data_IF_719601085077
#
_entry.id   IF_719601085077
#
_cell.length_a   1.000
_cell.length_b   1.000
_cell.length_c   1.000
_cell.angle_alpha   90.00
_cell.angle_beta   90.00
_cell.angle_gamma   90.00
#
_symmetry.space_group_name_H-M   'P 1'
#
loop_
_entity.id
_entity.type
_entity.pdbx_description
1 polymer ?
#
# COMPACT_ATOMS: atom_id res chain seq x y z
N UNK A 1 29.34 -2.21 2.64
CA UNK A 1 28.11 -2.14 3.29
C UNK A 1 27.64 -0.70 2.93
N UNK A 2 26.60 -1.08 2.85
CA UNK A 2 25.98 0.79 2.87
C UNK A 2 25.30 0.63 3.56
N UNK A 3 25.76 1.90 4.29
CA UNK A 3 25.41 2.32 6.20
C UNK A 3 23.85 3.22 6.29
N UNK A 4 23.15 2.93 6.50
CA UNK A 4 22.06 3.95 6.90
C UNK A 4 22.39 5.51 6.66
N UNK A 5 23.87 6.30 7.59
CA UNK A 5 23.80 7.30 7.21
C UNK A 5 24.07 7.49 5.94
N UNK A 6 24.40 6.93 4.64
CA UNK A 6 24.67 7.35 3.09
C UNK A 6 23.13 7.11 2.88
N UNK A 7 22.43 6.31 2.94
CA UNK A 7 20.65 7.18 2.45
C UNK A 7 20.04 8.13 2.86
N UNK A 8 20.14 8.51 4.90
CA UNK A 8 19.32 9.21 5.04
C UNK A 8 20.23 10.81 4.62
N UNK A 9 21.41 11.08 4.02
CA UNK A 9 22.13 12.04 3.70
C UNK A 9 22.05 11.96 2.64
N UNK A 10 21.78 10.97 1.99
CA UNK A 10 21.20 11.41 0.17
C UNK A 10 19.68 12.49 0.25
N UNK A 11 18.57 11.75 1.08
CA UNK A 11 17.16 11.71 1.08
C UNK A 11 17.46 13.38 1.51
N UNK A 12 18.36 13.53 2.68
CA UNK A 12 18.32 14.83 3.41
C UNK A 12 18.80 15.92 1.97
N UNK A 13 19.84 15.95 1.31
CA UNK A 13 20.01 16.34 0.09
C UNK A 13 19.18 16.50 -1.00
N UNK A 14 18.08 15.79 -1.04
CA UNK A 14 17.04 15.35 -2.02
C UNK A 14 17.74 15.06 -3.15
N UNK A 15 18.93 14.13 -3.37
CA UNK A 15 19.62 12.98 -4.46
C UNK A 15 18.60 11.95 -4.13
N UNK A 16 17.24 12.10 -5.03
CA UNK A 16 16.09 10.96 -4.91
C UNK A 16 16.45 9.88 -5.69
N UNK A 17 17.57 9.70 -7.17
CA UNK A 17 17.69 9.02 -7.86
C UNK A 17 18.75 8.28 -7.12
N UNK A 18 19.90 8.33 -6.64
CA UNK A 18 20.84 7.81 -5.90
C UNK A 18 20.35 6.93 -4.82
N UNK A 19 19.20 7.86 -3.87
CA UNK A 19 18.81 7.14 -2.63
C UNK A 19 17.94 6.18 -3.08
N UNK A 20 17.11 6.41 -4.39
CA UNK A 20 16.44 5.19 -4.94
C UNK A 20 17.38 4.01 -5.27
N UNK A 21 18.37 3.63 -5.89
CA UNK A 21 19.65 3.24 -5.69
C UNK A 21 19.94 1.86 -4.87
N UNK A 22 19.99 2.62 -3.64
CA UNK A 22 19.89 2.40 -2.15
C UNK A 22 19.37 1.57 -2.04
N UNK A 23 17.15 2.22 -1.89
CA UNK A 23 16.47 1.57 -1.18
C UNK A 23 16.68 0.03 -2.41
N UNK A 24 16.92 0.32 -3.94
CA UNK A 24 16.50 -1.11 -4.57
C UNK A 24 17.53 -2.26 -4.30
N UNK A 25 19.10 -1.30 -4.00
CA UNK A 25 19.52 -2.63 -3.32
C UNK A 25 18.97 -3.48 -1.58
N UNK A 26 18.78 -2.23 -1.29
CA UNK A 26 17.77 -3.00 0.14
C UNK A 26 16.96 -4.42 0.03
N UNK A 27 16.02 -3.85 -1.13
CA UNK A 27 14.87 -4.69 -1.95
C UNK A 27 15.44 -5.81 -2.24
N UNK A 28 16.85 -6.03 -3.11
CA UNK A 28 17.29 -7.41 -3.26
C UNK A 28 17.53 -7.97 -2.19
N UNK A 29 18.31 -7.31 -1.33
CA UNK A 29 18.66 -8.19 -0.29
C UNK A 29 18.11 -8.15 1.03
N UNK A 30 16.81 -7.65 0.59
CA UNK A 30 15.89 -7.65 2.15
C UNK A 30 16.63 -7.42 3.62
N UNK A 31 17.31 -6.22 3.66
CA UNK A 31 17.98 -5.89 4.51
C UNK A 31 17.44 -5.85 5.72
N UNK A 32 16.52 -6.23 7.19
CA UNK A 32 15.42 -5.74 7.83
C UNK A 32 16.27 -4.90 8.37
N UNK A 33 17.53 -4.71 8.56
CA UNK A 33 18.20 -3.57 9.54
C UNK A 33 17.95 -2.16 9.01
N UNK A 34 17.02 -2.30 7.54
CA UNK A 34 16.94 -0.42 7.10
C UNK A 34 15.62 -0.48 7.35
N UNK A 35 14.62 -1.44 8.05
CA UNK A 35 13.07 -1.30 8.38
C UNK A 35 12.73 -0.07 8.60
N UNK A 36 13.11 0.31 10.29
CA UNK A 36 12.65 1.51 10.61
C UNK A 36 13.22 2.90 9.88
N UNK A 37 14.31 2.92 8.80
CA UNK A 37 14.76 4.23 8.77
C UNK A 37 13.64 4.33 7.27
N UNK A 38 13.75 2.93 6.77
CA UNK A 38 12.68 3.02 5.28
C UNK A 38 10.89 3.58 5.73
N UNK A 39 10.58 3.01 6.88
CA UNK A 39 9.32 3.75 7.64
C UNK A 39 9.29 4.81 7.91
N UNK A 40 10.21 5.35 8.34
CA UNK A 40 10.53 6.97 8.73
C UNK A 40 10.47 8.07 7.44
N UNK A 41 10.99 7.06 6.46
CA UNK A 41 11.20 8.38 5.43
C UNK A 41 10.14 7.86 4.26
N UNK A 42 9.05 6.61 4.32
CA UNK A 42 7.92 6.39 3.94
C UNK A 42 7.26 7.56 4.21
N UNK A 43 7.10 7.96 4.92
CA UNK A 43 6.44 9.17 5.88
C UNK A 43 7.02 10.31 6.00
N UNK A 44 7.93 10.57 5.88
CA UNK A 44 8.56 12.00 5.01
C UNK A 44 8.79 12.39 4.33
N UNK A 45 8.63 11.52 3.20
CA UNK A 45 9.47 11.37 1.94
C UNK A 45 8.13 12.24 0.96
N UNK A 46 8.33 13.74 0.13
CA UNK A 46 7.34 14.07 -0.66
C UNK A 46 7.65 13.95 -1.92
N UNK A 47 8.83 12.73 -2.96
CA UNK A 47 8.95 12.42 -3.66
C UNK A 47 8.06 11.08 -3.92
N UNK A 48 7.02 11.36 -4.94
CA UNK A 48 6.34 10.20 -5.44
C UNK A 48 7.05 8.62 -5.59
N UNK A 49 8.49 9.23 -7.01
CA UNK A 49 8.91 7.81 -7.43
C UNK A 49 9.88 7.15 -5.79
N UNK A 50 10.37 8.04 -5.09
CA UNK A 50 11.17 7.53 -4.07
C UNK A 50 10.39 6.79 -2.69
N UNK A 51 9.10 7.35 -2.69
CA UNK A 51 8.06 6.72 -1.83
C UNK A 51 7.96 5.67 -2.49
N UNK A 52 7.43 5.31 -3.71
CA UNK A 52 6.74 3.80 -3.96
C UNK A 52 8.09 3.28 -3.49
N UNK A 53 9.62 3.21 -4.56
CA UNK A 53 10.25 2.12 -4.06
C UNK A 53 10.54 2.17 -2.73
N UNK A 54 10.68 3.19 -1.94
CA UNK A 54 10.55 2.79 -0.08
C UNK A 54 9.35 1.48 -0.20
N UNK A 55 8.38 1.77 -0.65
CA UNK A 55 7.02 1.07 -0.25
C UNK A 55 7.14 -0.81 -0.74
N UNK A 56 7.65 -0.52 -1.99
CA UNK A 56 8.10 -1.68 -2.43
C UNK A 56 9.13 -2.38 -1.60
N UNK A 57 10.67 -1.89 -1.28
CA UNK A 57 11.36 -2.32 -0.63
C UNK A 57 10.83 -2.61 1.24
N UNK A 58 9.95 -1.91 1.33
CA UNK A 58 9.05 -2.79 2.69
C UNK A 58 8.39 -3.53 2.52
N UNK A 59 7.38 -3.85 1.24
CA UNK A 59 6.66 -5.33 0.80
C UNK A 59 7.83 -6.27 0.32
N UNK A 60 9.18 -6.02 -0.35
CA UNK A 60 9.91 -7.02 -0.04
C UNK A 60 10.26 -7.73 1.32
N UNK A 61 10.84 -6.88 1.93
CA UNK A 61 11.34 -7.28 3.41
C UNK A 61 10.29 -8.05 4.35
N UNK A 62 9.29 -7.58 4.25
CA UNK A 62 7.82 -8.60 4.27
C UNK A 62 8.02 -8.06 6.40
N UNK A 63 8.39 -7.11 6.55
CA UNK A 63 8.09 -7.41 8.14
C UNK A 63 6.91 -6.70 8.23
N UNK A 64 5.82 -7.09 8.91
CA UNK A 64 4.51 -6.22 9.10
C UNK A 64 4.18 -5.07 9.97
N UNK A 65 5.84 -4.54 10.78
CA UNK A 65 5.83 -3.56 11.52
C UNK A 65 5.84 -2.32 10.33
N UNK A 66 6.12 -2.32 9.43
CA UNK A 66 5.59 -1.29 8.26
C UNK A 66 4.17 -1.04 8.19
N UNK A 67 3.11 -1.95 8.37
CA UNK A 67 1.98 -2.38 7.92
C UNK A 67 1.02 -0.93 8.10
N UNK A 68 0.76 -0.77 9.53
CA UNK A 68 0.15 0.63 9.45
C UNK A 68 0.83 1.96 9.26
N UNK A 69 2.16 1.58 8.95
CA UNK A 69 2.49 3.55 8.00
C UNK A 69 2.25 2.92 6.73
N UNK A 70 2.34 2.25 5.98
CA UNK A 70 1.81 1.91 4.41
C UNK A 70 0.02 2.34 4.45
N UNK A 71 -0.91 1.71 5.66
CA UNK A 71 -2.02 2.16 5.58
C UNK A 71 -2.19 3.77 5.77
N UNK A 72 -1.57 4.35 6.65
CA UNK A 72 -1.02 5.62 7.09
C UNK A 72 -1.28 6.45 5.57
N UNK A 73 -0.25 5.64 5.01
CA UNK A 73 0.61 6.89 3.47
C UNK A 73 -0.53 6.50 2.84
N UNK A 74 -1.22 5.52 2.34
CA UNK A 74 -2.19 5.01 1.47
C UNK A 74 -3.52 5.99 1.16
N UNK A 75 -3.56 5.90 2.75
CA UNK A 75 -5.01 6.79 3.23
C UNK A 75 -5.01 8.31 3.18
N UNK A 76 -3.32 8.46 3.43
CA UNK A 76 -2.99 10.40 3.33
C UNK A 76 -3.48 11.08 2.70
N UNK A 77 -4.60 12.32 2.29
CA UNK A 77 -4.48 13.31 0.80
C UNK A 77 -3.51 13.60 -0.56
N UNK A 78 -2.64 13.46 -0.01
CA UNK A 78 -1.16 13.55 -0.39
C UNK A 78 -0.81 12.65 -1.24
N UNK A 79 -1.06 11.56 -1.52
CA UNK A 79 -1.00 10.12 -2.12
C UNK A 79 -2.00 10.05 -3.33
N UNK A 80 -3.13 11.19 -3.02
CA UNK A 80 -4.28 11.14 -4.27
C UNK A 80 -3.83 11.00 -5.64
N UNK A 81 -3.62 10.39 -6.65
CA UNK A 81 -3.11 9.51 -7.69
C UNK A 81 -1.74 9.16 -7.66
N UNK A 82 -1.20 8.47 -6.31
CA UNK A 82 -0.45 7.83 -6.15
C UNK A 82 -0.18 6.83 -5.68
N UNK A 83 -1.38 6.64 -5.27
CA UNK A 83 -1.73 5.21 -4.28
C UNK A 83 -1.57 3.14 -5.30
N UNK A 84 -1.86 3.67 -6.18
CA UNK A 84 -1.28 1.78 -6.80
C UNK A 84 -0.27 1.26 -6.66
N UNK A 85 0.89 1.44 -6.82
CA UNK A 85 2.01 0.85 -6.33
C UNK A 85 2.17 0.96 -4.68
N UNK A 86 1.24 2.17 -3.89
CA UNK A 86 1.72 1.48 -1.94
C UNK A 86 0.46 0.58 -2.02
N UNK A 87 -0.74 0.49 -2.73
CA UNK A 87 -1.68 -0.82 -2.62
C UNK A 87 -0.84 -1.88 -3.35
N UNK A 88 -0.32 -1.92 -3.98
CA UNK A 88 0.40 -3.28 -4.50
C UNK A 88 1.56 -3.83 -3.39
N UNK A 89 1.98 -2.59 -2.74
CA UNK A 89 2.93 -2.65 -1.74
C UNK A 89 2.04 -4.09 -0.50
N UNK A 90 1.02 -3.84 -0.57
CA UNK A 90 1.05 -4.83 0.46
C UNK A 90 0.44 -6.37 0.79
N UNK A 91 1.09 -6.45 -1.10
CA UNK A 91 0.98 -7.96 -1.21
C UNK A 91 1.61 -9.05 -0.28
N UNK A 92 2.64 -8.41 0.15
CA UNK A 92 3.51 -9.40 1.00
C UNK A 92 3.55 -9.32 2.27
N UNK A 93 2.67 -8.54 2.74
CA UNK A 93 2.17 -8.62 4.55
C UNK A 93 0.73 -8.90 4.42
N UNK A 94 0.65 -9.13 6.28
CA UNK A 94 -0.78 -8.95 6.83
C UNK A 94 -1.68 -8.33 6.93
N UNK A 95 -1.98 -7.99 5.50
CA UNK A 95 -3.35 -6.62 5.65
C UNK A 95 -4.92 -7.32 5.75
N UNK A 96 -5.30 -7.94 6.22
CA UNK A 96 -6.50 -8.92 6.69
C UNK A 96 -7.29 -8.17 7.81
N UNK A 97 -6.90 -7.28 8.70
CA UNK A 97 -6.89 -6.39 9.47
C UNK A 97 -7.50 -5.05 9.02
N UNK A 98 -6.82 -4.68 8.06
CA UNK A 98 -7.30 -3.80 7.32
C UNK A 98 -7.85 -3.52 5.86
N UNK A 99 -8.53 -4.68 5.86
CA UNK A 99 -9.07 -4.73 4.34
C UNK A 99 -10.32 -3.94 4.17
N UNK A 100 -11.02 -3.20 5.23
CA UNK A 100 -12.01 -2.69 4.91
C UNK A 100 -11.70 -1.13 4.74
N UNK A 101 -10.55 -0.56 5.63
CA UNK A 101 -9.72 0.13 4.81
C UNK A 101 -9.41 0.12 3.15
N UNK A 102 -9.04 -0.69 2.59
CA UNK A 102 -8.20 -0.95 1.69
C UNK A 102 -9.95 -1.30 0.51
N UNK A 103 -10.92 -1.77 1.39
CA UNK A 103 -12.17 -1.86 -0.04
C UNK A 103 -12.90 -0.47 -0.04
N UNK A 104 -12.42 0.72 1.00
CA UNK A 104 -12.86 1.76 0.84
C UNK A 104 -12.47 2.41 -1.23
N UNK A 105 -11.06 2.07 -1.46
CA UNK A 105 -10.41 2.11 -2.58
C UNK A 105 -11.09 1.46 -3.66
N UNK A 106 -11.61 0.53 -3.66
CA UNK A 106 -12.46 -0.39 -4.87
C UNK A 106 -13.65 0.70 -5.55
N UNK A 107 -13.79 0.98 -6.85
CA UNK A 107 -14.26 1.98 -7.41
C UNK A 107 -13.74 3.21 -7.66
N UNK A 108 -12.52 3.52 -7.33
CA UNK A 108 -11.87 4.68 -7.40
C UNK A 108 -11.74 4.83 -8.38
N UNK A 109 -11.62 6.64 -8.96
CA UNK A 109 -11.97 6.51 -10.43
C UNK A 109 -10.36 6.20 -11.58
N UNK A 110 -9.13 6.21 -10.25
CA UNK A 110 -7.56 5.70 -11.12
C UNK A 110 -8.26 4.30 -11.02
N UNK A 111 -8.36 3.38 -12.23
CA UNK A 111 -8.25 1.80 -12.73
C UNK A 111 -7.19 1.21 -12.06
N UNK A 112 -6.52 1.44 -11.54
CA UNK A 112 -5.00 0.83 -11.30
C UNK A 112 -5.38 1.03 -9.50
N UNK A 113 -5.51 1.94 -8.44
CA UNK A 113 -5.64 1.98 -7.35
C UNK A 113 -7.28 0.94 -7.49
N UNK A 114 -8.69 0.87 -7.95
CA UNK A 114 -9.59 0.28 -8.38
C UNK A 114 -9.11 -1.30 -8.19
N UNK A 115 -8.46 -1.60 -9.60
CA UNK A 115 -8.01 -3.22 -9.62
C UNK A 115 -7.10 -3.58 -8.61
N UNK A 116 -5.89 -2.40 -7.82
CA UNK A 116 -5.32 -2.94 -6.85
C UNK A 116 -5.95 -3.15 -5.53
N UNK A 117 -6.70 -2.65 -5.26
CA UNK A 117 -7.68 -3.12 -4.44
C UNK A 117 -8.60 -3.91 -4.37
N UNK A 118 -8.79 -4.57 -5.39
CA UNK A 118 -9.83 -5.64 -5.89
C UNK A 118 -9.28 -6.61 -5.69
N UNK A 119 -7.86 -6.64 -6.46
CA UNK A 119 -7.20 -7.66 -6.15
C UNK A 119 -6.47 -8.31 -4.63
N UNK A 120 -6.19 -7.47 -3.90
CA UNK A 120 -6.05 -7.36 -2.33
C UNK A 120 -7.05 -8.25 -1.69
N UNK A 121 -8.41 -7.45 -1.61
CA UNK A 121 -9.55 -8.39 -1.56
C UNK A 121 -10.07 -9.44 -1.78
N UNK A 122 -9.53 -9.94 -3.36
CA UNK A 122 -10.25 -11.50 -3.94
C UNK A 122 -9.19 -12.33 -2.90
N UNK A 123 -7.46 -11.73 -2.94
CA UNK A 123 -6.98 -12.88 -2.23
C UNK A 123 -7.13 -13.37 -0.83
N UNK A 124 -7.78 -12.59 0.00
CA UNK A 124 -8.13 -12.22 1.23
C UNK A 124 -9.45 -13.04 1.31
N UNK A 125 -10.03 -12.64 0.85
CA UNK A 125 -12.26 -13.07 0.82
C UNK A 125 -12.07 -14.05 1.38
N UNK A 126 -11.75 -15.31 1.35
CA UNK A 126 -12.20 -16.68 2.44
C UNK A 126 -11.39 -16.28 3.38
N UNK A 127 -10.67 -15.74 3.77
CA UNK A 127 -10.04 -15.83 5.32
C UNK A 127 -10.82 -14.46 6.18
N UNK A 128 -11.80 -14.24 5.34
CA UNK A 128 -12.31 -13.00 6.15
C UNK A 128 -13.70 -13.62 7.28
N UNK A 129 -13.13 -13.09 8.21
CA UNK A 129 -14.45 -12.83 8.96
C UNK A 129 -15.68 -12.66 8.31
N UNK A 130 -17.36 -13.00 8.69
CA UNK A 130 -18.57 -12.09 8.34
C UNK A 130 -18.79 -10.94 9.04
N UNK A 131 -18.10 -10.74 9.97
CA UNK A 131 -18.14 -9.26 10.27
C UNK A 131 -17.34 -8.26 9.16
N UNK A 132 -15.97 -8.84 8.65
CA UNK A 132 -15.61 -8.31 7.68
C UNK A 132 -15.74 -8.18 6.55
N UNK A 133 -16.69 -9.29 5.90
CA UNK A 133 -17.63 -9.17 4.98
C UNK A 133 -18.49 -8.49 5.03
N UNK A 134 -19.49 -8.43 5.94
CA UNK A 134 -20.28 -7.35 6.01
C UNK A 134 -20.38 -6.08 6.18
N UNK A 135 -18.89 -5.25 7.03
CA UNK A 135 -18.70 -4.01 6.52
C UNK A 135 -17.88 -3.70 5.11
N UNK A 136 -17.66 -4.57 4.44
CA UNK A 136 -17.04 -4.33 2.96
C UNK A 136 -18.24 -4.33 1.85
N UNK A 137 -19.18 -5.26 2.69
CA UNK A 137 -20.94 -5.10 1.52
C UNK A 137 -21.17 -3.94 1.91
N UNK A 138 -21.47 -3.63 3.16
CA UNK A 138 -21.91 -2.09 3.16
C UNK A 138 -21.50 -0.58 3.00
N UNK A 139 -19.76 -0.99 2.73
CA UNK A 139 -18.93 -0.12 1.71
C UNK A 139 -19.33 -0.12 0.24
N UNK A 140 -19.66 -0.99 -0.23
CA UNK A 140 -19.93 -1.08 -2.07
C UNK A 140 -21.24 -1.32 -1.85
N UNK A 141 -22.22 -1.78 -1.43
CA UNK A 141 -23.73 -1.21 -1.58
C UNK A 141 -24.17 0.42 -1.43
N UNK A 142 -23.49 1.01 -0.75
CA UNK A 142 -23.18 2.46 -0.47
C UNK A 142 -22.75 3.33 -1.65
N UNK A 143 -21.10 2.64 -2.12
CA UNK A 143 -21.00 3.07 -3.04
C UNK A 143 -21.92 3.10 -4.29
N UNK A 144 -23.11 1.97 -4.45
CA UNK A 144 -23.37 1.90 -5.85
C UNK A 144 -24.64 2.64 -5.68
N UNK A 145 -25.25 3.26 -4.86
CA UNK A 145 -26.09 4.07 -4.32
C UNK A 145 -25.82 5.66 -5.03
N UNK A 146 -24.34 5.72 -5.34
CA UNK A 146 -23.69 6.79 -6.17
C UNK A 146 -23.78 6.76 -7.17
N UNK A 147 -22.92 5.79 -7.69
CA UNK A 147 -22.42 5.56 -9.17
C UNK A 147 -22.46 3.99 -9.19
N UNK A 148 -22.67 3.45 -10.58
CA UNK A 148 -22.57 1.91 -10.81
C UNK A 148 -20.53 2.13 -11.27
N UNK A 149 -20.45 1.01 -10.12
CA UNK A 149 -19.19 0.42 -10.91
C UNK A 149 -19.19 -1.05 -10.85
N UNK A 150 -18.39 -1.80 -12.01
CA UNK A 150 -18.26 -2.57 -12.58
C UNK A 150 -17.34 -3.84 -11.08
N UNK A 151 -16.21 -2.87 -10.87
CA UNK A 151 -15.45 -3.43 -9.65
C UNK A 151 -16.35 -3.63 -8.67
N UNK A 152 -16.74 -2.61 -8.36
CA UNK A 152 -17.94 -2.63 -6.67
C UNK A 152 -18.83 -3.44 -7.05
N UNK A 153 -19.64 -4.30 -8.03
CA UNK A 153 -20.58 -4.89 -8.19
C UNK A 153 -19.80 -6.57 -8.09
N UNK A 154 -18.51 -6.23 -8.86
CA UNK A 154 -17.90 -8.17 -8.83
C UNK A 154 -17.23 -8.41 -7.46
N UNK A 155 -16.65 -7.49 -6.27
CA UNK A 155 -16.09 -6.96 -5.59
C UNK A 155 -17.89 -7.63 -4.55
N UNK A 156 -19.12 -7.31 -4.53
CA UNK A 156 -19.99 -7.92 -3.66
C UNK A 156 -20.33 -8.97 -4.46
N UNK A 157 -20.21 -9.34 -5.41
CA UNK A 157 -20.36 -10.90 -5.66
C UNK A 157 -19.37 -11.76 -4.95
N UNK A 158 -18.26 -11.80 -5.14
CA UNK A 158 -17.13 -12.35 -4.47
C UNK A 158 -17.30 -12.50 -3.13
N UNK A 159 -17.97 -11.33 -2.14
CA UNK A 159 -18.50 -11.54 -0.98
C UNK A 159 -19.12 -12.38 -0.37
N UNK A 160 -20.52 -12.90 -1.53
CA UNK A 160 -21.62 -13.75 -1.01
C UNK A 160 -21.20 -14.75 -0.29
#
# INVERSE_FOLDING_TARGET
MLDIQTLEKLIYECKNEEAIRIVNNISETKDESYLNVLIKHLKSTEDNLLRNQIALALSDIGENEALDSLIEVITHPRTKGSRGTLLYSLENLDYVSHIDTIANFIGDPSLEVSMQSFLLLEYVADELSNNQKEKCKSIFESKLKINENEFVKDALELLR
#
